data_IF_285053823097
#
_entry.id   IF_285053823097
#
_cell.length_a   1.000
_cell.length_b   1.000
_cell.length_c   1.000
_cell.angle_alpha   90.00
_cell.angle_beta   90.00
_cell.angle_gamma   90.00
#
_symmetry.space_group_name_H-M   'P 1'
#
loop_
_entity.id
_entity.type
_entity.pdbx_description
1 polymer ?
#
# COMPACT_ATOMS: atom_id res chain seq x y z
N UNK A 1 -41.06 7.69 14.83
CA UNK A 1 -39.95 8.41 14.45
C UNK A 1 -39.65 8.82 13.45
N UNK A 2 -39.70 10.21 12.86
CA UNK A 2 -39.45 10.54 11.89
C UNK A 2 -38.39 10.52 10.96
N UNK A 3 -38.38 9.72 10.11
CA UNK A 3 -37.34 9.71 9.14
C UNK A 3 -36.59 10.75 8.72
N UNK A 4 -35.36 11.44 9.31
CA UNK A 4 -34.73 12.55 8.51
C UNK A 4 -34.16 12.42 7.03
N UNK A 5 -34.32 13.45 6.67
CA UNK A 5 -34.22 13.41 4.91
C UNK A 5 -32.20 13.11 4.56
N UNK A 6 -32.42 11.65 4.07
CA UNK A 6 -31.41 11.87 3.68
C UNK A 6 -30.36 12.34 2.94
N UNK A 7 -29.64 13.56 3.01
CA UNK A 7 -29.13 14.30 2.13
C UNK A 7 -28.29 13.70 1.44
N UNK A 8 -28.27 14.56 0.09
CA UNK A 8 -27.37 13.80 -1.08
C UNK A 8 -25.79 12.92 -0.76
N UNK A 9 -25.26 13.70 -0.02
CA UNK A 9 -23.61 13.78 0.36
C UNK A 9 -24.02 12.43 1.18
N UNK A 10 -24.92 11.77 2.05
CA UNK A 10 -24.96 10.72 2.71
C UNK A 10 -25.01 9.87 1.42
N UNK A 11 -26.21 9.96 0.68
CA UNK A 11 -26.13 8.91 -0.77
C UNK A 11 -25.02 8.54 -1.38
N UNK A 12 -24.04 9.78 -1.72
CA UNK A 12 -22.77 9.21 -2.37
C UNK A 12 -21.77 8.30 -1.29
N UNK A 13 -21.67 8.69 0.12
CA UNK A 13 -20.97 7.95 0.76
C UNK A 13 -21.47 6.54 0.80
N UNK A 14 -22.67 6.62 0.49
CA UNK A 14 -23.27 5.23 0.79
C UNK A 14 -23.04 4.31 -1.04
N UNK A 15 -23.54 4.89 -1.77
CA UNK A 15 -23.33 4.26 -3.03
C UNK A 15 -21.86 3.76 -3.24
N UNK A 16 -20.39 4.76 -2.66
CA UNK A 16 -18.96 4.57 -2.84
C UNK A 16 -18.32 3.34 -1.88
N UNK A 17 -19.32 3.40 -0.73
CA UNK A 17 -19.09 2.30 0.33
C UNK A 17 -19.19 1.07 -0.15
N UNK A 18 -20.56 0.65 -0.59
CA UNK A 18 -21.53 -0.18 -1.51
C UNK A 18 -20.87 -0.69 -2.41
N UNK A 19 -20.12 -0.13 -3.67
CA UNK A 19 -19.44 0.17 -4.77
C UNK A 19 -17.89 -0.48 -4.41
N UNK A 20 -17.36 -0.39 -3.13
CA UNK A 20 -16.06 -0.77 -2.79
C UNK A 20 -16.26 -2.20 -2.56
N UNK A 21 -17.16 -2.32 -1.38
CA UNK A 21 -17.19 -3.68 -0.67
C UNK A 21 -17.76 -4.53 -1.85
N UNK A 22 -18.99 -4.44 -2.87
CA UNK A 22 -18.62 -5.22 -4.28
C UNK A 22 -17.75 -5.48 -4.74
N UNK A 23 -16.90 -4.61 -5.42
CA UNK A 23 -15.25 -4.82 -5.51
C UNK A 23 -14.55 -5.79 -4.68
N UNK A 24 -14.73 -5.35 -3.51
CA UNK A 24 -13.98 -6.52 -2.54
C UNK A 24 -14.44 -7.98 -2.10
N UNK A 25 -15.70 -8.01 -2.24
CA UNK A 25 -16.30 -9.42 -2.40
C UNK A 25 -15.77 -9.76 -3.63
N UNK A 26 -16.10 -9.59 -5.10
CA UNK A 26 -15.41 -9.97 -6.80
C UNK A 26 -14.39 -10.25 -6.38
N UNK A 27 -13.26 -9.47 -5.99
CA UNK A 27 -11.97 -9.74 -6.14
C UNK A 27 -11.24 -10.93 -5.10
N UNK A 28 -12.10 -10.79 -4.09
CA UNK A 28 -12.13 -12.20 -3.05
C UNK A 28 -12.50 -13.42 -3.45
N UNK A 29 -13.50 -13.30 -4.30
CA UNK A 29 -13.99 -14.72 -4.83
C UNK A 29 -13.24 -15.01 -6.01
N UNK A 30 -12.60 -14.24 -6.90
CA UNK A 30 -12.19 -14.52 -8.17
C UNK A 30 -10.38 -14.70 -8.20
N UNK A 31 -10.10 -13.96 -7.58
CA UNK A 31 -8.50 -13.88 -7.44
C UNK A 31 -8.22 -15.08 -6.60
N UNK A 32 -7.21 -15.92 -7.36
CA UNK A 32 -6.74 -16.97 -6.92
C UNK A 32 -5.13 -16.86 -6.10
N UNK A 33 -4.81 -17.86 -5.38
CA UNK A 33 -4.01 -17.43 -4.61
C UNK A 33 -2.59 -16.74 -5.31
N UNK A 34 -1.39 -16.13 -5.04
CA UNK A 34 -0.70 -15.33 -5.45
C UNK A 34 0.61 -16.42 -6.04
N UNK A 35 0.86 -17.88 -5.35
CA UNK A 35 1.20 -19.26 -5.99
C UNK A 35 0.73 -19.51 -7.32
N UNK A 36 -0.49 -19.52 -6.76
CA UNK A 36 -1.52 -20.58 -8.28
C UNK A 36 -0.74 -19.46 -9.33
N UNK A 37 -1.17 -18.11 -9.18
CA UNK A 37 -1.28 -17.38 -10.34
C UNK A 37 0.31 -17.43 -10.74
N UNK A 38 1.44 -17.33 -9.78
CA UNK A 38 2.93 -17.36 -10.25
C UNK A 38 3.29 -19.17 -11.15
N UNK A 39 2.74 -20.17 -10.96
CA UNK A 39 2.94 -21.10 -11.33
C UNK A 39 1.78 -21.29 -12.85
N UNK A 40 0.79 -20.32 -13.23
CA UNK A 40 -0.13 -20.60 -14.32
C UNK A 40 1.01 -19.96 -15.47
N UNK A 41 1.71 -18.90 -14.56
CA UNK A 41 2.71 -17.64 -15.79
C UNK A 41 4.01 -18.73 -16.07
N UNK A 42 4.44 -19.57 -14.97
CA UNK A 42 6.10 -20.08 -15.33
C UNK A 42 4.97 -21.06 -16.38
N UNK A 43 3.86 -21.61 -16.23
CA UNK A 43 3.94 -22.81 -17.31
C UNK A 43 3.41 -21.96 -18.54
N UNK A 44 3.02 -20.88 -18.42
CA UNK A 44 2.52 -19.75 -20.20
C UNK A 44 3.89 -19.28 -20.28
N UNK A 45 4.84 -19.07 -19.94
CA UNK A 45 6.14 -18.62 -20.23
C UNK A 45 6.77 -19.92 -21.13
N UNK A 46 6.88 -20.23 -20.31
CA UNK A 46 7.66 -22.05 -21.11
C UNK A 46 6.95 -22.41 -22.00
N UNK A 47 5.41 -22.41 -22.23
CA UNK A 47 4.83 -22.76 -23.08
C UNK A 47 5.27 -21.59 -24.65
N UNK A 48 5.38 -20.49 -23.86
CA UNK A 48 5.29 -19.57 -25.40
C UNK A 48 6.92 -18.95 -25.41
N UNK A 49 7.89 -19.39 -24.78
CA UNK A 49 8.95 -19.69 -25.05
C UNK A 49 9.75 -21.34 -25.91
N UNK A 50 8.84 -22.39 -25.80
CA UNK A 50 8.62 -23.70 -26.66
C UNK A 50 8.20 -23.22 -28.45
N UNK A 51 7.02 -22.47 -28.38
CA UNK A 51 6.01 -22.46 -29.41
C UNK A 51 6.18 -20.85 -29.78
N UNK A 52 6.80 -20.14 -29.43
CA UNK A 52 7.25 -18.47 -30.04
C UNK A 52 8.43 -18.35 -30.82
N UNK A 53 9.61 -18.92 -29.49
CA UNK A 53 10.55 -18.95 -30.11
C UNK A 53 11.72 -19.91 -30.41
N UNK A 54 10.81 -21.32 -30.64
CA UNK A 54 11.33 -22.39 -31.18
C UNK A 54 12.65 -22.89 -30.29
N UNK A 55 12.35 -22.83 -28.90
CA UNK A 55 13.43 -22.86 -28.11
C UNK A 55 12.86 -24.38 -27.27
N UNK A 56 14.25 -25.14 -27.19
CA UNK A 56 14.05 -26.80 -26.18
C UNK A 56 13.52 -26.56 -24.93
N UNK A 57 12.71 -27.30 -24.38
CA UNK A 57 12.02 -27.52 -23.09
C UNK A 57 13.70 -27.49 -22.05
N UNK A 58 14.29 -27.81 -22.38
CA UNK A 58 15.97 -27.76 -21.70
C UNK A 58 16.30 -26.00 -21.51
N UNK A 59 16.63 -25.39 -22.45
CA UNK A 59 16.95 -24.27 -22.67
C UNK A 59 15.85 -23.58 -22.03
N UNK A 60 14.27 -23.48 -21.89
CA UNK A 60 13.28 -22.93 -21.33
C UNK A 60 13.27 -22.78 -19.96
N UNK A 61 13.54 -24.25 -19.29
CA UNK A 61 13.95 -24.20 -17.89
C UNK A 61 14.93 -23.82 -17.49
N UNK A 62 16.32 -23.86 -18.39
CA UNK A 62 17.65 -23.12 -17.70
C UNK A 62 17.61 -22.08 -17.61
N UNK A 63 16.60 -20.72 -18.66
CA UNK A 63 16.64 -19.64 -18.59
C UNK A 63 15.33 -19.32 -17.51
N UNK A 64 14.66 -20.19 -16.76
CA UNK A 64 13.89 -19.80 -16.10
C UNK A 64 14.46 -19.67 -14.81
N UNK A 65 15.12 -20.70 -14.60
CA UNK A 65 15.66 -21.16 -13.28
C UNK A 65 17.62 -19.45 -13.20
N UNK A 66 17.78 -19.61 -14.43
CA UNK A 66 18.27 -18.00 -14.28
C UNK A 66 18.02 -16.69 -13.93
N UNK A 67 16.75 -16.78 -14.43
CA UNK A 67 15.79 -15.80 -14.41
C UNK A 67 14.93 -15.49 -12.53
N UNK A 68 14.58 -16.47 -12.41
CA UNK A 68 14.27 -17.03 -10.94
C UNK A 68 15.73 -16.33 -9.69
N UNK A 69 16.62 -16.40 -10.11
CA UNK A 69 17.98 -16.15 -9.25
C UNK A 69 17.92 -14.93 -9.21
N UNK A 70 18.09 -13.92 -10.63
CA UNK A 70 17.62 -12.57 -10.01
C UNK A 70 17.05 -12.12 -9.70
N UNK A 71 15.33 -12.41 -9.74
CA UNK A 71 14.27 -12.45 -8.72
C UNK A 71 14.28 -12.41 -7.69
N UNK A 72 15.00 -13.21 -6.88
CA UNK A 72 15.46 -13.53 -5.97
C UNK A 72 16.30 -12.67 -5.03
N UNK A 73 17.53 -12.25 -6.14
CA UNK A 73 17.98 -10.98 -5.07
C UNK A 73 17.73 -9.64 -5.04
N UNK A 74 16.38 -9.46 -6.47
CA UNK A 74 15.46 -8.43 -6.38
C UNK A 74 14.50 -8.23 -5.04
N UNK A 75 14.02 -9.38 -4.71
CA UNK A 75 13.25 -9.60 -3.38
C UNK A 75 13.86 -9.57 -2.19
N UNK A 76 15.20 -9.94 -2.32
CA UNK A 76 16.31 -9.72 -0.95
C UNK A 76 16.23 -8.30 -0.40
N UNK A 77 16.79 -7.61 -1.90
CA UNK A 77 16.74 -6.03 -1.58
C UNK A 77 15.13 -5.32 -1.20
N UNK A 78 14.27 -5.73 -1.35
CA UNK A 78 13.01 -5.15 -0.90
C UNK A 78 12.87 -5.83 0.45
N UNK A 79 12.94 -6.76 0.78
CA UNK A 79 12.99 -7.29 1.78
C UNK A 79 13.69 -6.71 2.86
N UNK A 80 14.92 -6.53 2.60
CA UNK A 80 16.21 -5.93 3.42
C UNK A 80 15.52 -4.35 3.73
N UNK A 81 14.89 -3.65 2.39
CA UNK A 81 14.63 -2.12 2.42
C UNK A 81 13.35 -2.55 3.16
N UNK A 82 12.25 -3.29 3.54
CA UNK A 82 11.39 -3.02 4.14
C UNK A 82 11.56 -3.27 5.81
N UNK A 83 12.46 -3.71 6.21
CA UNK A 83 12.84 -4.71 7.09
C UNK A 83 13.68 -3.17 8.15
N UNK A 84 14.35 -2.56 6.78
CA UNK A 84 15.30 -1.43 7.79
C UNK A 84 14.40 -0.35 7.81
N UNK A 85 13.20 -0.22 7.06
CA UNK A 85 12.07 1.04 7.33
C UNK A 85 11.28 1.03 8.19
N UNK A 86 11.17 -0.35 8.46
CA UNK A 86 10.15 -0.67 9.90
C UNK A 86 11.33 -0.59 10.98
N UNK A 87 12.63 -0.73 11.14
CA UNK A 87 13.08 -0.64 12.27
C UNK A 87 13.43 0.93 12.67
N UNK A 88 13.61 1.38 11.43
CA UNK A 88 13.72 2.86 11.65
C UNK A 88 12.73 3.75 12.23
N UNK A 89 11.13 3.10 11.90
CA UNK A 89 10.42 3.95 12.59
C UNK A 89 9.81 3.15 13.66
N UNK A 90 10.04 1.85 13.98
CA UNK A 90 9.61 0.95 15.33
C UNK A 90 10.84 2.10 16.34
N UNK A 91 11.91 2.57 15.93
CA UNK A 91 12.57 3.03 17.18
C UNK A 91 11.56 4.07 18.25
N UNK A 92 12.19 4.25 19.22
CA UNK A 92 11.37 4.89 20.54
C UNK A 92 11.63 6.01 19.98
N UNK A 93 12.67 7.29 19.47
CA UNK A 93 12.99 8.32 19.34
C UNK A 93 11.70 8.64 18.41
N UNK A 94 11.54 7.80 16.92
CA UNK A 94 10.28 7.87 15.90
C UNK A 94 8.97 7.52 16.52
N UNK A 95 8.91 6.69 17.36
CA UNK A 95 7.83 6.45 18.00
C UNK A 95 6.87 8.06 18.99
N UNK A 96 8.25 8.57 19.59
CA UNK A 96 8.05 10.00 20.28
C UNK A 96 7.80 10.73 19.22
N UNK A 97 8.23 10.92 18.33
CA UNK A 97 8.03 11.82 17.15
C UNK A 97 6.61 11.70 16.71
N UNK A 98 6.25 10.70 16.48
CA UNK A 98 4.72 10.55 15.70
C UNK A 98 3.77 10.55 17.01
N UNK A 99 4.03 10.37 18.08
CA UNK A 99 2.41 10.76 19.13
C UNK A 99 2.92 12.31 19.09
N UNK A 100 4.26 13.43 19.40
CA UNK A 100 4.09 14.70 18.99
C UNK A 100 3.35 15.05 17.89
N UNK A 101 3.79 14.51 16.59
CA UNK A 101 3.19 14.92 15.34
C UNK A 101 1.31 14.47 15.69
N UNK A 102 1.04 14.05 16.14
CA UNK A 102 -0.54 13.32 16.17
C UNK A 102 -1.16 14.28 17.26
N UNK A 103 -0.43 14.93 18.42
CA UNK A 103 -0.77 16.11 18.81
C UNK A 103 -1.24 17.10 18.29
N UNK A 104 -0.68 17.51 17.17
CA UNK A 104 -0.90 19.18 16.39
C UNK A 104 -1.63 19.17 16.16
N UNK A 105 -2.45 18.33 15.01
CA UNK A 105 -4.22 18.77 14.62
C UNK A 105 -5.25 18.99 15.74
N UNK A 106 -5.59 20.32 15.58
CA UNK A 106 -6.72 20.11 16.26
C UNK A 106 -7.65 19.67 16.47
N UNK A 107 -8.46 18.80 17.56
CA UNK A 107 -9.49 17.84 17.83
C UNK A 107 -10.57 18.39 17.39
N UNK A 108 -10.96 19.09 17.17
CA UNK A 108 -12.12 19.80 16.50
C UNK A 108 -12.48 19.97 15.32
N UNK A 109 -11.58 19.82 14.65
CA UNK A 109 -11.17 19.83 13.25
C UNK A 109 -10.69 18.93 12.29
N UNK A 110 -11.16 17.81 12.21
CA UNK A 110 -11.08 15.97 11.62
C UNK A 110 -10.25 16.52 10.49
N UNK A 111 -10.38 17.51 9.37
CA UNK A 111 -9.51 17.73 8.14
C UNK A 111 -8.22 18.14 8.69
N UNK A 112 -7.97 18.69 9.61
CA UNK A 112 -6.38 18.85 9.85
C UNK A 112 -5.71 17.75 9.73
N UNK A 113 -6.47 16.34 10.65
CA UNK A 113 -6.06 15.24 10.99
C UNK A 113 -5.40 14.29 10.00
N UNK A 114 -6.30 14.11 8.97
CA UNK A 114 -6.72 13.37 7.55
C UNK A 114 -4.75 14.43 6.48
N UNK A 115 -5.54 15.68 6.79
CA UNK A 115 -4.17 16.10 6.19
C UNK A 115 -2.68 16.14 6.81
N UNK A 116 -2.75 16.12 7.62
CA UNK A 116 -1.06 15.87 8.69
C UNK A 116 -1.13 14.18 8.02
N UNK A 117 -1.86 13.07 8.09
CA UNK A 117 -1.18 11.77 7.53
C UNK A 117 -0.96 12.56 6.15
N UNK A 118 -1.80 12.99 5.41
CA UNK A 118 -1.50 12.60 4.24
C UNK A 118 0.23 13.64 3.45
N UNK A 119 0.14 14.52 4.23
CA UNK A 119 0.98 15.28 4.13
C UNK A 119 2.30 14.55 4.81
N UNK A 120 2.05 13.83 5.24
CA UNK A 120 3.18 13.00 6.31
C UNK A 120 3.97 11.73 5.51
N UNK A 121 2.92 10.98 4.98
CA UNK A 121 2.67 9.80 3.67
C UNK A 121 3.10 10.33 2.56
N UNK A 122 3.17 11.64 2.07
CA UNK A 122 3.89 12.27 1.12
C UNK A 122 5.57 12.92 1.27
N UNK A 123 5.71 13.24 2.23
CA UNK A 123 6.91 13.69 2.75
C UNK A 123 7.32 12.32 2.63
N UNK A 124 7.00 11.14 3.51
CA UNK A 124 7.92 10.05 3.60
C UNK A 124 7.79 9.04 2.27
N UNK A 125 6.99 9.38 1.65
CA UNK A 125 6.79 8.69 0.10
C UNK A 125 7.86 9.32 -0.88
N UNK A 126 8.41 10.82 -0.64
CA UNK A 126 9.24 11.33 -1.43
C UNK A 126 10.92 10.89 -1.10
N UNK A 127 10.87 10.14 -0.04
CA UNK A 127 12.16 9.57 0.21
C UNK A 127 12.30 8.45 0.00
N UNK A 128 11.28 7.50 0.56
CA UNK A 128 11.21 5.75 -0.09
C UNK A 128 9.93 5.12 -0.10
N UNK A 129 10.06 4.74 -0.91
CA UNK A 129 8.51 4.02 -1.20
C UNK A 129 8.48 2.64 0.09
N UNK A 130 9.72 2.63 0.58
CA UNK A 130 9.51 1.41 1.76
C UNK A 130 9.26 1.79 2.90
N UNK A 131 9.80 3.06 3.55
CA UNK A 131 9.86 3.73 4.28
C UNK A 131 8.06 4.37 4.54
N UNK A 132 7.79 5.05 3.19
CA UNK A 132 6.67 5.39 3.03
C UNK A 132 5.35 4.46 4.12
N UNK A 133 5.21 3.19 3.32
CA UNK A 133 4.59 2.28 3.69
C UNK A 133 4.30 1.72 4.69
N UNK A 134 5.32 2.01 5.85
CA UNK A 134 5.64 0.93 7.07
C UNK A 134 5.38 2.66 7.93
N UNK A 135 6.11 3.51 7.71
CA UNK A 135 5.76 5.16 8.78
C UNK A 135 4.22 5.42 8.37
N UNK A 136 3.51 5.04 7.59
CA UNK A 136 2.12 5.45 7.46
C UNK A 136 1.22 4.64 7.83
N UNK A 137 1.68 3.64 7.91
CA UNK A 137 1.06 2.67 8.78
C UNK A 137 1.37 2.53 10.16
N UNK A 138 2.31 2.66 10.83
CA UNK A 138 2.91 2.55 11.85
C UNK A 138 2.00 4.26 13.09
N UNK A 139 1.96 5.48 11.76
CA UNK A 139 1.25 7.00 12.09
C UNK A 139 0.17 6.46 12.33
N UNK A 140 -0.71 5.65 11.53
CA UNK A 140 -1.89 5.66 11.42
C UNK A 140 -2.82 5.64 13.51
N UNK A 141 -3.11 4.65 13.90
CA UNK A 141 -2.91 4.47 15.44
C UNK A 141 -3.07 5.75 16.40
N UNK A 142 -1.43 6.30 16.06
CA UNK A 142 -1.28 7.33 16.92
C UNK A 142 -2.37 8.23 16.34
N UNK A 143 -2.75 9.07 15.31
CA UNK A 143 -3.41 9.74 15.04
C UNK A 143 -4.79 9.62 15.53
N UNK A 144 -5.27 8.38 14.72
CA UNK A 144 -6.94 7.77 15.27
C UNK A 144 -7.01 8.08 16.93
N UNK A 145 -5.87 7.62 17.93
CA UNK A 145 -5.95 7.69 19.15
C UNK A 145 -6.06 9.14 19.76
N UNK A 146 -5.50 10.00 18.96
CA UNK A 146 -5.38 11.66 19.58
C UNK A 146 -6.40 12.30 19.05
N UNK A 147 -6.95 11.69 17.44
CA UNK A 147 -8.42 12.70 17.29
C UNK A 147 -9.31 11.61 17.16
N UNK A 148 -10.09 11.51 17.88
CA UNK A 148 -11.26 10.13 17.70
C UNK A 148 -12.23 10.48 16.69
N UNK A 149 -12.44 12.34 16.49
CA UNK A 149 -13.58 12.56 15.48
C UNK A 149 -13.30 12.33 14.01
N UNK A 150 -11.95 12.06 13.70
CA UNK A 150 -11.54 11.80 12.13
C UNK A 150 -11.53 10.42 12.00
N UNK A 151 -12.61 10.20 10.79
CA UNK A 151 -12.83 8.82 10.28
C UNK A 151 -11.74 7.87 9.70
N UNK A 152 -11.77 6.45 10.96
CA UNK A 152 -10.39 6.30 10.44
C UNK A 152 -10.40 5.36 9.15
N UNK A 153 -11.29 5.48 8.46
CA UNK A 153 -10.91 4.88 6.88
C UNK A 153 -10.42 5.80 6.13
N UNK A 154 -11.05 7.31 6.34
CA UNK A 154 -10.32 8.15 5.54
C UNK A 154 -9.04 8.90 5.79
N UNK A 155 -8.82 8.25 7.57
CA UNK A 155 -7.19 8.03 8.19
C UNK A 155 -6.25 7.55 7.09
N UNK A 156 -6.49 6.26 6.97
CA UNK A 156 -6.08 5.23 6.34
C UNK A 156 -5.74 5.59 4.88
N UNK A 157 -7.17 5.86 3.74
CA UNK A 157 -6.86 6.52 2.71
C UNK A 157 -6.02 7.21 2.47
N UNK A 158 -5.98 8.48 3.17
CA UNK A 158 -4.54 9.73 3.32
C UNK A 158 -3.53 9.22 3.73
N UNK A 159 -3.26 8.02 4.69
CA UNK A 159 -1.77 7.35 4.62
C UNK A 159 -1.22 6.56 3.64
N UNK A 160 -2.25 6.61 2.34
CA UNK A 160 -1.70 5.47 1.30
C UNK A 160 -1.78 6.88 0.12
N UNK A 161 -1.71 8.15 0.44
CA UNK A 161 -1.17 9.04 -0.96
C UNK A 161 -0.27 9.07 -1.10
N UNK A 162 0.97 8.70 -0.33
CA UNK A 162 2.42 8.95 -0.29
C UNK A 162 3.01 8.15 -1.29
N UNK A 163 2.55 6.51 -1.21
CA UNK A 163 2.69 5.37 -1.95
C UNK A 163 1.92 5.71 -3.54
N UNK A 164 0.75 5.89 -3.27
CA UNK A 164 0.17 5.78 -4.59
C UNK A 164 0.46 7.28 -5.64
N UNK A 165 0.93 8.43 -4.97
CA UNK A 165 0.93 9.81 -5.70
C UNK A 165 2.81 10.13 -6.07
N UNK A 166 3.33 9.75 -5.38
CA UNK A 166 4.79 10.75 -5.45
C UNK A 166 5.76 9.38 -5.39
N UNK A 167 5.59 8.13 -5.03
CA UNK A 167 6.66 6.70 -4.83
C UNK A 167 7.24 6.72 -6.27
N UNK A 168 7.07 7.30 -7.31
CA UNK A 168 7.45 7.29 -8.91
C UNK A 168 7.81 8.70 -8.85
N UNK A 169 7.95 9.10 -8.39
CA UNK A 169 8.37 10.85 -8.49
C UNK A 169 9.03 11.34 -7.40
N UNK A 170 9.74 10.73 -6.54
CA UNK A 170 10.53 11.11 -5.54
C UNK A 170 12.07 11.17 -5.95
N UNK A 171 12.63 11.21 -4.50
CA UNK A 171 13.89 10.86 -5.11
C UNK A 171 14.28 9.47 -4.84
N UNK A 172 13.88 8.15 -4.64
CA UNK A 172 13.71 7.23 -4.77
C UNK A 172 13.10 7.00 -6.05
N UNK A 173 12.75 7.59 -6.80
CA UNK A 173 12.16 6.84 -8.27
C UNK A 173 13.10 6.84 -9.19
N UNK A 174 13.80 5.22 -9.21
CA UNK A 174 14.38 4.50 -10.00
C UNK A 174 13.99 4.69 -11.70
N UNK A 175 14.41 5.80 -12.32
CA UNK A 175 14.76 5.90 -13.75
C UNK A 175 15.18 5.82 -14.25
#
# INVERSE_FOLDING_TARGET
MPEQPQTGMGSIIAIVGDAGDRLCRFTQRWIPDSWVVCMILTVTAILLAMFGADATLNESVLAWGNGMWSLLELAMQFTIAMIAAHACVASRPVYRFLDWLADLPDKNRPVQAIAMIGAYSLVTGYLNWALSVVASALFVPFIARRNPKADIRVIIAAGYLGICTIWHGGLSGSA
#
